data_IF_938238939832
#
_entry.id   IF_938238939832
#
_cell.length_a   1.000
_cell.length_b   1.000
_cell.length_c   1.000
_cell.angle_alpha   90.00
_cell.angle_beta   90.00
_cell.angle_gamma   90.00
#
_symmetry.space_group_name_H-M   'P 1'
#
loop_
_entity.id
_entity.type
_entity.pdbx_description
1 polymer ?
#
# COMPACT_ATOMS: atom_id res chain seq x y z
N UNK A 1 -3.67 8.68 19.03
CA UNK A 1 -2.76 8.86 17.90
C UNK A 1 -2.61 7.32 17.08
N UNK A 2 -2.57 6.09 18.00
CA UNK A 2 -2.54 4.98 17.27
C UNK A 2 -4.30 5.07 16.37
N UNK A 3 -5.47 4.86 16.74
CA UNK A 3 -6.83 4.83 16.53
C UNK A 3 -7.20 6.18 15.22
N UNK A 4 -6.39 7.33 14.97
CA UNK A 4 -6.22 8.55 14.41
C UNK A 4 -5.78 7.23 12.53
N UNK A 5 -4.56 7.06 13.08
CA UNK A 5 -3.97 6.40 11.99
C UNK A 5 -4.66 4.83 11.43
N UNK A 6 -5.18 4.37 12.44
CA UNK A 6 -5.70 3.45 11.99
C UNK A 6 -6.99 3.74 11.15
N UNK A 7 -7.74 4.88 11.78
CA UNK A 7 -9.01 4.99 10.63
C UNK A 7 -8.42 5.91 9.10
N UNK A 8 -7.22 6.38 9.39
CA UNK A 8 -6.59 7.12 7.97
C UNK A 8 -5.75 5.78 7.07
N UNK A 9 -5.73 4.30 7.71
CA UNK A 9 -5.18 3.51 6.63
C UNK A 9 -6.17 2.72 6.90
N UNK A 10 -7.38 2.62 7.28
CA UNK A 10 -8.30 1.93 6.94
C UNK A 10 -9.42 2.65 6.05
N UNK A 11 -9.31 4.05 6.22
CA UNK A 11 -10.46 4.93 4.96
C UNK A 11 -9.55 4.98 3.31
N UNK A 12 -8.10 4.88 3.81
CA UNK A 12 -7.51 5.32 2.21
C UNK A 12 -7.61 3.95 1.40
N UNK A 13 -7.02 2.85 2.06
CA UNK A 13 -7.13 1.40 1.76
C UNK A 13 -8.56 0.75 1.30
N UNK A 14 -9.77 1.71 2.33
CA UNK A 14 -10.95 1.30 1.56
C UNK A 14 -11.61 2.15 0.18
N UNK A 15 -11.22 2.98 0.30
CA UNK A 15 -11.44 3.94 -0.81
C UNK A 15 -10.52 2.93 -2.00
N UNK A 16 -9.26 3.21 -1.87
CA UNK A 16 -8.39 2.80 -3.18
C UNK A 16 -8.49 1.18 -3.96
N UNK A 17 -8.77 0.63 -2.92
CA UNK A 17 -8.40 -0.76 -2.89
C UNK A 17 -10.18 -1.74 -2.60
N UNK A 18 -10.67 -1.31 -1.84
CA UNK A 18 -12.50 -1.36 -1.45
C UNK A 18 -13.67 -0.71 -2.41
N UNK A 19 -13.09 0.44 -3.60
CA UNK A 19 -13.93 0.93 -4.26
C UNK A 19 -13.62 1.36 -5.47
N UNK A 20 -11.90 2.34 -5.60
CA UNK A 20 -11.78 2.92 -7.07
C UNK A 20 -11.06 1.38 -7.56
N UNK A 21 -10.50 0.85 -7.13
CA UNK A 21 -10.34 -0.68 -7.84
C UNK A 21 -11.18 -1.79 -8.30
N UNK A 22 -12.38 -1.60 -7.58
CA UNK A 22 -13.71 -2.34 -8.04
C UNK A 22 -14.31 -1.58 -9.10
N UNK A 23 -14.49 -0.50 -8.77
CA UNK A 23 -15.17 1.11 -9.69
C UNK A 23 -14.47 1.19 -11.57
N UNK A 24 -13.06 0.08 -11.30
CA UNK A 24 -12.62 0.75 -12.93
C UNK A 24 -12.71 -0.58 -13.11
N UNK A 25 -12.99 -0.24 -14.40
CA UNK A 25 -13.73 -1.14 -15.57
C UNK A 25 -12.58 -2.47 -16.24
N UNK A 26 -11.48 -1.43 -15.96
CA UNK A 26 -10.33 -2.38 -16.94
C UNK A 26 -9.52 -3.04 -16.30
N UNK A 27 -9.34 -4.46 -15.95
CA UNK A 27 -8.84 -5.46 -15.20
C UNK A 27 -7.32 -5.23 -15.44
N UNK A 28 -6.88 -4.55 -16.84
CA UNK A 28 -5.23 -4.01 -16.58
C UNK A 28 -5.04 -3.33 -15.82
N UNK A 29 -5.91 -2.06 -15.75
CA UNK A 29 -5.94 -0.79 -15.33
C UNK A 29 -6.01 -0.59 -13.78
N UNK A 30 -6.97 -1.40 -13.34
CA UNK A 30 -7.56 -1.28 -11.96
C UNK A 30 -6.33 -0.73 -10.83
N UNK A 31 -5.43 -1.58 -11.12
CA UNK A 31 -3.81 -0.99 -10.08
C UNK A 31 -3.15 -0.12 -10.50
N UNK A 32 -3.05 0.61 -11.82
CA UNK A 32 -2.76 1.59 -11.90
C UNK A 32 -3.72 2.80 -11.64
N UNK A 33 -5.06 3.05 -12.07
CA UNK A 33 -5.84 3.46 -11.76
C UNK A 33 -6.36 4.28 -9.61
N UNK A 34 -6.08 3.39 -9.02
CA UNK A 34 -5.61 3.30 -7.46
C UNK A 34 -5.00 3.63 -7.34
N UNK A 35 -3.31 3.38 -8.19
CA UNK A 35 -2.37 3.65 -7.33
C UNK A 35 -1.78 5.53 -7.50
N UNK A 36 -2.76 5.97 -9.05
CA UNK A 36 -2.46 7.20 -9.29
C UNK A 36 -3.66 8.10 -8.16
N UNK A 37 -4.85 7.30 -8.23
CA UNK A 37 -5.69 8.16 -7.28
C UNK A 37 -5.42 8.09 -5.38
N UNK A 38 -4.52 6.78 -5.14
CA UNK A 38 -3.55 7.35 -3.44
C UNK A 38 -2.53 8.18 -3.77
N UNK A 39 -2.02 8.18 -4.77
CA UNK A 39 -0.58 9.41 -4.86
C UNK A 39 -1.24 10.54 -5.03
N UNK A 40 -2.59 10.81 -5.72
CA UNK A 40 -2.84 11.93 -6.25
C UNK A 40 -3.62 13.07 -5.14
N UNK A 41 -3.95 12.43 -4.34
CA UNK A 41 -4.92 12.31 -3.19
C UNK A 41 -3.78 13.22 -1.83
N UNK A 42 -2.61 12.69 -2.53
CA UNK A 42 -1.57 13.28 -1.35
C UNK A 42 -0.72 14.82 -2.11
N UNK A 43 -1.43 15.13 -2.82
CA UNK A 43 -1.31 16.92 -3.60
C UNK A 43 -2.16 17.95 -2.79
N UNK A 44 -2.34 17.40 -2.01
CA UNK A 44 -2.87 18.17 -0.80
C UNK A 44 -2.56 18.42 0.07
N UNK A 45 -1.36 17.22 0.93
CA UNK A 45 -0.96 16.67 1.55
C UNK A 45 0.07 18.09 2.34
N UNK A 46 0.92 18.96 3.24
CA UNK A 46 1.57 19.57 3.63
C UNK A 46 2.99 19.43 3.38
N UNK A 47 3.25 18.11 3.49
CA UNK A 47 4.57 16.97 3.07
C UNK A 47 4.13 17.26 1.62
N UNK A 48 4.04 17.37 0.88
CA UNK A 48 3.89 17.26 -0.57
C UNK A 48 5.25 17.14 -1.13
N UNK A 49 5.72 16.38 -2.24
CA UNK A 49 6.74 16.97 -3.14
C UNK A 49 6.75 15.54 -4.45
N UNK A 50 7.49 15.97 -5.30
CA UNK A 50 7.29 14.93 -6.00
C UNK A 50 8.28 13.32 -6.27
N UNK A 51 8.74 13.53 -5.17
CA UNK A 51 9.62 12.04 -4.61
C UNK A 51 8.93 11.66 -4.15
N UNK A 52 8.42 12.42 -2.72
CA UNK A 52 6.96 11.39 -2.47
C UNK A 52 6.11 11.03 -3.30
N UNK A 53 5.48 11.90 -4.22
CA UNK A 53 4.23 11.31 -5.44
C UNK A 53 4.79 10.19 -5.76
N UNK A 54 5.90 9.55 -5.72
CA UNK A 54 6.73 8.64 -6.70
C UNK A 54 6.67 7.45 -5.87
N UNK A 55 7.45 7.91 -4.41
CA UNK A 55 7.39 6.71 -3.42
C UNK A 55 5.65 6.28 -3.00
N UNK A 56 4.94 7.13 -3.22
CA UNK A 56 3.56 6.57 -2.78
C UNK A 56 3.11 6.41 -3.85
N UNK A 57 2.89 6.49 -4.84
CA UNK A 57 2.85 5.67 -6.61
C UNK A 57 3.26 4.11 -6.57
N UNK A 58 4.52 4.33 -6.37
CA UNK A 58 5.05 2.59 -6.29
C UNK A 58 4.39 1.61 -4.77
N UNK A 59 4.32 2.55 -4.16
CA UNK A 59 3.40 2.00 -2.89
C UNK A 59 2.00 1.30 -3.20
N UNK A 60 1.36 2.46 -3.95
CA UNK A 60 -0.05 2.43 -4.56
C UNK A 60 -0.10 1.24 -5.49
N UNK A 61 0.70 0.80 -6.30
CA UNK A 61 1.27 -0.23 -6.99
C UNK A 61 1.24 -1.53 -6.11
N UNK A 62 2.20 -1.38 -5.36
CA UNK A 62 2.69 -2.89 -4.64
C UNK A 62 1.05 -3.53 -3.93
N UNK A 63 0.91 -1.96 -3.41
CA UNK A 63 -0.44 -2.63 -2.47
C UNK A 63 -1.66 -2.68 -2.97
N UNK A 64 -1.58 -2.49 -4.56
CA UNK A 64 -2.76 -2.66 -5.43
C UNK A 64 -2.46 -4.42 -5.93
N UNK A 65 -1.36 -4.63 -6.45
CA UNK A 65 -1.00 -5.78 -6.45
C UNK A 65 -0.84 -6.95 -5.13
N UNK A 66 -0.46 -6.58 -3.94
CA UNK A 66 -1.12 -7.48 -3.10
C UNK A 66 -2.46 -7.91 -2.72
N UNK A 67 -3.30 -6.59 -2.66
CA UNK A 67 -4.77 -6.80 -2.61
C UNK A 67 -5.04 -7.36 -3.72
N UNK A 68 -4.98 -7.76 -4.86
CA UNK A 68 -5.25 -8.71 -6.25
C UNK A 68 -4.83 -10.42 -5.99
N UNK A 69 -3.73 -10.15 -5.15
CA UNK A 69 -3.51 -11.68 -4.40
C UNK A 69 -4.52 -11.85 -3.55
N UNK A 70 -3.63 -11.70 -2.34
CA UNK A 70 -4.36 -11.63 -1.10
C UNK A 70 -6.55 -11.99 -0.84
N UNK A 71 -6.90 -11.01 -1.95
CA UNK A 71 -8.46 -10.54 -2.01
C UNK A 71 -8.88 -9.96 -0.27
N UNK A 72 -8.33 -9.68 0.18
CA UNK A 72 -8.62 -8.47 1.91
C UNK A 72 -7.94 -7.84 1.86
N UNK A 73 -8.87 -6.63 2.41
CA UNK A 73 -7.87 -5.07 2.63
C UNK A 73 -7.73 -5.89 4.14
N UNK A 74 -7.83 -6.21 5.17
CA UNK A 74 -6.82 -6.34 6.91
C UNK A 74 -5.71 -6.11 6.54
N UNK A 75 -5.19 -7.07 5.99
CA UNK A 75 -3.80 -7.25 6.21
C UNK A 75 -2.99 -5.81 5.52
N UNK A 76 -3.90 -5.01 4.30
CA UNK A 76 -3.30 -3.42 4.08
C UNK A 76 -3.40 -2.75 4.81
N UNK A 77 -4.48 -2.55 5.65
CA UNK A 77 -4.83 -1.90 6.43
C UNK A 77 -3.90 -1.64 7.61
N UNK A 78 -3.75 -2.79 8.24
CA UNK A 78 -3.03 -3.21 9.74
C UNK A 78 -1.49 -2.06 8.85
N UNK A 79 -1.01 -2.64 7.54
CA UNK A 79 0.24 -2.63 7.56
C UNK A 79 0.42 -1.09 7.20
N UNK A 80 -0.48 -0.54 6.66
CA UNK A 80 -1.15 1.02 6.59
C UNK A 80 -0.36 1.74 7.70
N UNK A 81 -1.46 1.34 8.31
CA UNK A 81 -1.71 2.20 10.07
C UNK A 81 -0.38 1.68 10.99
N UNK A 82 0.97 0.91 10.92
CA UNK A 82 1.81 0.63 11.17
C UNK A 82 2.78 1.38 10.20
N UNK A 83 2.56 1.82 9.43
CA UNK A 83 3.30 2.75 8.63
C UNK A 83 3.52 4.33 8.96
N UNK A 84 1.80 4.85 9.12
CA UNK A 84 1.75 6.39 9.61
C UNK A 84 2.12 6.09 11.21
N UNK A 85 2.34 4.86 11.65
CA UNK A 85 2.49 5.05 13.52
C UNK A 85 3.74 5.28 13.35
N UNK A 86 4.65 4.60 12.76
CA UNK A 86 6.21 4.34 12.59
C UNK A 86 6.49 5.52 12.00
N UNK A 87 5.96 6.21 10.83
CA UNK A 87 6.27 7.66 10.49
C UNK A 87 6.74 8.71 11.27
N UNK A 88 5.39 8.44 12.05
CA UNK A 88 5.40 9.93 13.29
C UNK A 88 6.77 9.98 14.53
N UNK A 89 7.20 8.71 14.38
CA UNK A 89 8.00 8.41 15.62
C UNK A 89 9.62 8.34 14.95
N UNK A 90 9.85 7.98 13.45
CA UNK A 90 10.97 7.73 13.18
C UNK A 90 11.11 9.25 12.21
N UNK A 91 10.52 10.36 12.15
CA UNK A 91 10.76 11.69 11.10
C UNK A 91 10.63 11.31 9.78
N UNK A 92 9.73 10.52 9.09
CA UNK A 92 9.98 9.47 7.69
C UNK A 92 10.07 10.11 6.79
N UNK A 93 9.43 11.77 6.68
CA UNK A 93 9.21 12.24 5.89
C UNK A 93 10.30 12.90 5.41
N UNK A 94 11.28 13.09 6.39
CA UNK A 94 12.52 13.86 6.62
C UNK A 94 13.69 13.04 6.68
N UNK A 95 13.86 11.70 6.33
CA UNK A 95 14.71 10.82 6.53
C UNK A 95 14.76 9.40 5.22
N UNK A 96 14.95 9.58 3.90
CA UNK A 96 14.72 9.04 2.44
C UNK A 96 14.91 7.43 2.82
N UNK A 97 16.21 7.39 3.67
CA UNK A 97 16.69 6.03 4.05
C UNK A 97 15.73 5.13 4.78
N UNK A 98 14.79 5.54 5.27
CA UNK A 98 13.87 4.62 6.38
C UNK A 98 12.75 4.33 4.65
N UNK A 99 12.14 5.11 4.13
CA UNK A 99 11.50 4.93 3.12
C UNK A 99 11.81 3.91 2.12
N UNK A 100 13.34 3.65 1.60
CA UNK A 100 13.98 2.83 0.93
C UNK A 100 13.76 1.26 1.61
N UNK A 101 14.29 1.04 3.30
CA UNK A 101 14.29 0.18 3.88
C UNK A 101 13.22 -0.93 3.99
N UNK A 102 11.94 0.09 3.91
CA UNK A 102 10.77 -0.24 4.29
C UNK A 102 9.94 -0.78 2.71
N UNK A 103 10.37 -0.35 1.81
CA UNK A 103 10.31 -0.75 0.16
C UNK A 103 10.51 -1.73 0.38
N UNK A 104 11.80 -2.26 0.80
CA UNK A 104 12.75 -3.16 0.87
C UNK A 104 11.89 -4.49 1.49
N UNK A 105 11.36 -4.27 2.77
CA UNK A 105 10.65 -4.80 3.56
C UNK A 105 9.32 -5.65 2.72
N UNK A 106 8.99 -4.34 2.45
CA UNK A 106 7.38 -4.70 1.63
C UNK A 106 8.04 -5.72 0.56
N UNK A 107 8.86 -5.86 -0.24
CA UNK A 107 9.03 -6.37 -1.74
C UNK A 107 9.98 -8.28 -1.04
N UNK A 108 10.25 -7.69 -0.05
CA UNK A 108 10.94 -8.97 0.67
C UNK A 108 9.44 -10.19 1.06
N UNK A 109 8.29 -9.25 2.16
CA UNK A 109 7.10 -9.92 2.29
C UNK A 109 6.14 -10.34 1.24
N UNK A 110 6.34 -9.50 0.14
CA UNK A 110 5.61 -10.09 -1.01
C UNK A 110 6.30 -11.01 -1.67
N UNK A 111 7.27 -11.38 -1.73
CA UNK A 111 8.54 -12.68 -2.28
C UNK A 111 7.83 -13.87 -1.04
N UNK A 112 7.85 -13.39 0.13
CA UNK A 112 7.37 -14.38 1.11
C UNK A 112 6.18 -14.85 0.83
N UNK A 113 4.78 -14.05 0.95
CA UNK A 113 3.45 -14.68 0.42
C UNK A 113 3.49 -15.19 -0.83
N UNK A 114 4.13 -14.91 -1.92
CA UNK A 114 4.46 -15.27 -2.98
C UNK A 114 5.03 -16.86 -2.84
N UNK A 115 5.72 -17.47 -1.97
CA UNK A 115 6.12 -18.38 -2.23
C UNK A 115 5.39 -19.42 -1.09
N UNK A 116 4.62 -18.56 0.23
CA UNK A 116 3.63 -19.27 0.75
C UNK A 116 2.34 -19.78 -0.17
N UNK A 117 1.88 -19.24 -0.89
CA UNK A 117 0.49 -18.96 -1.90
C UNK A 117 1.32 -20.11 -3.08
N UNK A 118 2.29 -20.27 -3.51
CA UNK A 118 2.82 -21.22 -4.43
C UNK A 118 2.86 -22.64 -3.85
N UNK A 119 3.10 -22.74 -2.36
CA UNK A 119 3.42 -23.93 -2.02
C UNK A 119 2.10 -24.70 -1.73
N UNK A 120 1.25 -23.63 -1.39
CA UNK A 120 -0.62 -24.01 -0.78
C UNK A 120 -0.85 -24.82 -2.59
N UNK A 121 -0.70 -24.14 -3.56
CA UNK A 121 -1.06 -24.85 -4.79
C UNK A 121 -0.46 -25.96 -5.48
N UNK A 122 0.80 -26.54 -4.64
CA UNK A 122 1.55 -27.68 -4.65
C UNK A 122 1.12 -29.01 -4.14
N UNK A 123 -0.21 -28.91 -3.30
CA UNK A 123 -0.40 -29.72 -2.30
C UNK A 123 -2.16 -30.14 -2.80
N UNK A 124 -2.05 -29.85 -3.81
CA UNK A 124 -3.63 -29.94 -5.04
C UNK A 124 -3.27 -31.05 -6.13
N UNK A 125 -3.17 -32.11 -6.42
CA UNK A 125 -2.81 -33.15 -7.34
C UNK A 125 -1.68 -34.01 -6.85
#
# INVERSE_FOLDING_TARGET
MAAYYFFVGFSEEFLCRGYIYHAADTNKLKIIIQSLAFAGFHFISPEFNMVLFFMLLITGIIYGYLYKIIGNLWPLIIFHTIWDVGGTYTNYYNNPMIDFLWLIMVVLIIKFITVLTKNDCKQCF
#
